data_IF_783160064055
#
_entry.id   IF_783160064055
#
_cell.length_a   1.000
_cell.length_b   1.000
_cell.length_c   1.000
_cell.angle_alpha   90.00
_cell.angle_beta   90.00
_cell.angle_gamma   90.00
#
_symmetry.space_group_name_H-M   'P 1'
#
loop_
_entity.id
_entity.type
_entity.pdbx_description
1 polymer ?
#
# COMPACT_ATOMS: atom_id res chain seq x y z
N UNK A 1 -6.72 -8.76 -25.85
CA UNK A 1 -7.92 -8.32 -24.69
C UNK A 1 -7.88 -6.99 -24.87
N UNK A 2 -8.68 -6.50 -25.26
CA UNK A 2 -8.85 -4.69 -25.25
C UNK A 2 -9.29 -4.32 -23.97
N UNK A 3 -8.74 -2.92 -23.77
CA UNK A 3 -8.90 -1.83 -22.33
C UNK A 3 -10.49 -2.14 -22.03
N UNK A 4 -11.45 -2.50 -22.49
CA UNK A 4 -12.55 -2.92 -22.20
C UNK A 4 -12.65 -4.36 -21.32
N UNK A 5 -11.88 -5.38 -21.35
CA UNK A 5 -12.00 -6.44 -20.52
C UNK A 5 -11.63 -6.32 -18.88
N UNK A 6 -10.66 -5.45 -19.31
CA UNK A 6 -10.16 -4.84 -17.59
C UNK A 6 -11.66 -3.76 -16.81
N UNK A 7 -11.65 -3.09 -17.40
CA UNK A 7 -12.76 -2.00 -17.33
C UNK A 7 -14.05 -3.13 -16.98
N UNK A 8 -14.13 -3.84 -17.37
CA UNK A 8 -15.67 -4.99 -16.99
C UNK A 8 -15.31 -5.82 -15.80
N UNK A 9 -13.69 -6.42 -15.69
CA UNK A 9 -12.96 -6.57 -14.12
C UNK A 9 -13.84 -5.95 -13.71
N UNK A 10 -13.27 -5.21 -13.51
CA UNK A 10 -13.33 -4.03 -11.87
C UNK A 10 -14.91 -3.50 -11.73
N UNK A 11 -15.77 -3.09 -12.75
CA UNK A 11 -17.21 -2.76 -12.86
C UNK A 11 -17.80 -3.82 -12.37
N UNK A 12 -17.27 -5.36 -12.62
CA UNK A 12 -18.08 -6.39 -12.04
C UNK A 12 -17.61 -6.50 -10.64
N UNK A 13 -16.65 -6.48 -10.49
CA UNK A 13 -15.69 -6.83 -9.04
C UNK A 13 -16.74 -5.47 -7.82
N UNK A 14 -16.76 -4.29 -8.31
CA UNK A 14 -17.68 -3.43 -7.69
C UNK A 14 -19.12 -3.99 -7.42
N UNK A 15 -19.81 -4.38 -8.37
CA UNK A 15 -21.21 -4.76 -8.15
C UNK A 15 -21.35 -5.70 -7.44
N UNK A 16 -20.36 -6.83 -7.74
CA UNK A 16 -20.34 -8.24 -6.28
C UNK A 16 -20.13 -7.73 -5.20
N UNK A 17 -19.15 -6.53 -4.48
CA UNK A 17 -19.56 -6.16 -3.24
C UNK A 17 -20.52 -5.11 -3.14
N UNK A 18 -21.59 -5.29 -3.36
CA UNK A 18 -22.55 -4.19 -3.09
C UNK A 18 -23.47 -5.10 -1.85
N UNK A 19 -23.79 -7.05 -2.36
CA UNK A 19 -24.49 -7.50 -1.93
C UNK A 19 -24.50 -8.70 -0.85
N UNK A 20 -23.69 -7.92 0.39
CA UNK A 20 -23.80 -9.00 1.74
C UNK A 20 -25.15 -8.09 2.27
N UNK A 21 -25.81 -8.82 2.73
CA UNK A 21 -27.43 -8.03 3.39
C UNK A 21 -27.30 -8.16 5.09
N UNK A 22 -26.61 -7.66 5.46
CA UNK A 22 -26.51 -7.83 7.29
C UNK A 22 -26.28 -7.00 8.29
N UNK A 23 -27.17 -6.46 9.08
CA UNK A 23 -27.62 -5.70 10.27
C UNK A 23 -26.68 -4.90 10.63
N UNK A 24 -25.81 -4.19 9.94
CA UNK A 24 -25.08 -2.93 10.34
C UNK A 24 -25.22 -1.58 10.19
N UNK A 25 -26.96 -1.73 9.22
CA UNK A 25 -27.66 -0.16 9.48
C UNK A 25 -27.44 1.17 10.30
N UNK A 26 -27.66 2.05 9.71
CA UNK A 26 -28.10 3.14 10.71
C UNK A 26 -29.40 3.11 10.95
N UNK A 27 -29.93 4.20 12.36
CA UNK A 27 -31.40 3.96 12.80
C UNK A 27 -31.63 4.91 11.78
N UNK A 28 -31.35 5.62 10.69
CA UNK A 28 -31.82 6.73 9.59
C UNK A 28 -31.99 5.83 8.41
N UNK A 29 -31.99 4.39 8.47
CA UNK A 29 -31.90 3.40 7.24
C UNK A 29 -32.86 3.10 7.24
N UNK A 30 -33.96 2.75 5.94
CA UNK A 30 -35.04 1.90 6.04
C UNK A 30 -35.17 0.41 6.33
N UNK A 31 -33.79 -0.27 6.20
CA UNK A 31 -33.73 -1.70 6.51
C UNK A 31 -33.55 -2.01 8.10
N UNK A 32 -32.83 -0.84 8.66
CA UNK A 32 -33.15 -0.73 10.33
C UNK A 32 -34.53 -0.67 10.37
N UNK A 33 -35.56 0.35 10.68
CA UNK A 33 -36.79 0.34 10.65
C UNK A 33 -37.52 -0.48 10.13
N UNK A 34 -37.13 -1.35 9.03
CA UNK A 34 -37.98 -2.43 8.65
C UNK A 34 -37.63 -3.85 9.28
N UNK A 35 -36.30 -4.03 10.05
CA UNK A 35 -35.73 -5.03 11.25
C UNK A 35 -36.57 -4.78 12.45
N UNK A 36 -36.18 -3.66 13.14
CA UNK A 36 -36.17 -3.16 14.43
C UNK A 36 -37.79 -2.80 14.90
N UNK A 37 -38.97 -2.65 13.73
CA UNK A 37 -40.17 -2.19 14.07
C UNK A 37 -40.16 -1.16 14.37
N UNK A 38 -39.39 0.31 14.40
CA UNK A 38 -39.02 1.63 14.68
C UNK A 38 -37.99 1.88 15.37
N UNK A 39 -37.81 2.95 16.05
CA UNK A 39 -37.15 3.88 16.60
C UNK A 39 -36.68 3.04 17.84
N UNK A 40 -35.44 3.05 18.29
CA UNK A 40 -35.15 2.13 19.53
C UNK A 40 -35.60 3.34 20.82
N UNK A 41 -36.22 2.87 21.40
CA UNK A 41 -36.84 3.75 22.63
C UNK A 41 -35.66 3.95 23.85
N UNK A 42 -34.36 3.25 23.37
CA UNK A 42 -33.16 4.07 24.60
C UNK A 42 -32.70 4.87 23.81
N UNK A 43 -32.59 5.35 22.76
CA UNK A 43 -31.62 6.33 21.75
C UNK A 43 -31.11 7.33 23.34
N UNK A 44 -30.14 7.36 23.21
CA UNK A 44 -29.69 8.75 23.91
C UNK A 44 -29.95 10.07 23.80
N UNK A 45 -31.18 10.22 23.02
CA UNK A 45 -31.63 11.70 22.48
C UNK A 45 -33.30 11.33 22.71
N UNK A 46 -34.01 12.37 23.44
CA UNK A 46 -35.10 12.60 23.02
C UNK A 46 -35.29 13.66 22.14
N UNK A 47 -35.82 12.87 20.90
CA UNK A 47 -35.95 13.06 19.47
C UNK A 47 -37.38 13.99 19.50
N UNK A 48 -38.23 14.06 20.54
CA UNK A 48 -39.43 14.78 20.53
C UNK A 48 -38.97 16.65 21.43
N UNK A 49 -37.68 16.73 21.68
CA UNK A 49 -37.12 18.08 21.86
C UNK A 49 -37.56 18.95 20.57
N UNK A 50 -38.02 19.87 20.54
CA UNK A 50 -38.27 20.61 19.39
C UNK A 50 -37.04 21.14 19.03
N UNK A 51 -35.76 21.27 19.20
CA UNK A 51 -34.76 21.48 18.62
C UNK A 51 -34.11 20.03 17.85
N UNK A 52 -34.96 19.28 18.36
CA UNK A 52 -34.56 17.87 16.83
C UNK A 52 -35.59 17.58 16.42
N UNK A 53 -36.57 18.40 15.77
CA UNK A 53 -37.35 18.41 15.16
C UNK A 53 -37.12 17.85 13.57
N UNK A 54 -36.13 18.77 12.85
CA UNK A 54 -35.37 18.06 11.72
C UNK A 54 -34.75 16.95 11.57
N UNK A 55 -34.29 16.63 12.79
CA UNK A 55 -33.33 15.10 12.79
C UNK A 55 -34.10 13.99 12.66
N UNK A 56 -35.62 14.39 13.56
CA UNK A 56 -36.39 13.37 13.71
C UNK A 56 -37.12 13.19 12.70
N UNK A 57 -37.36 14.45 11.58
CA UNK A 57 -37.93 14.19 10.68
C UNK A 57 -37.20 13.53 9.41
N UNK A 58 -36.10 13.54 9.54
CA UNK A 58 -34.65 12.85 8.85
C UNK A 58 -34.89 11.71 8.83
N UNK A 59 -34.66 11.62 9.73
CA UNK A 59 -34.91 10.11 10.46
C UNK A 59 -36.03 8.88 9.67
N UNK A 60 -37.43 9.71 10.20
CA UNK A 60 -38.50 8.92 9.37
C UNK A 60 -38.28 9.20 8.39
N UNK A 61 -37.90 9.51 7.38
CA UNK A 61 -37.55 9.92 5.91
C UNK A 61 -36.29 8.99 5.40
N UNK A 62 -35.79 8.36 6.05
CA UNK A 62 -34.78 7.08 6.19
C UNK A 62 -33.66 8.03 5.13
N UNK A 63 -33.19 9.31 5.42
CA UNK A 63 -32.31 10.02 5.39
C UNK A 63 -31.14 10.43 6.72
N UNK A 64 -29.54 9.70 6.11
CA UNK A 64 -28.75 10.29 6.43
C UNK A 64 -28.60 11.82 7.10
N UNK A 65 -28.13 11.98 8.67
CA UNK A 65 -28.17 13.37 8.36
C UNK A 65 -26.50 14.13 8.87
N UNK A 66 -25.72 13.37 8.89
CA UNK A 66 -24.23 13.23 8.73
C UNK A 66 -23.87 14.18 7.38
N UNK A 67 -23.97 13.56 6.46
CA UNK A 67 -23.94 14.01 5.08
C UNK A 67 -24.31 13.11 3.81
N UNK A 68 -23.20 12.58 3.03
CA UNK A 68 -23.54 12.18 1.89
C UNK A 68 -22.50 10.41 1.90
N UNK A 69 -22.57 9.66 1.68
CA UNK A 69 -22.18 8.33 0.98
C UNK A 69 -21.90 8.81 0.10
N UNK A 70 -20.37 8.86 -0.83
CA UNK A 70 -19.81 8.42 -2.07
C UNK A 70 -19.19 7.20 -2.11
N UNK A 71 -18.95 6.80 -3.01
CA UNK A 71 -17.70 5.67 -4.31
C UNK A 71 -16.88 5.45 -3.31
N UNK A 72 -17.02 4.09 -3.04
CA UNK A 72 -15.57 3.83 -2.75
C UNK A 72 -15.92 3.47 -0.88
N UNK A 73 -17.24 3.52 -0.58
CA UNK A 73 -17.22 3.58 1.47
C UNK A 73 -16.48 4.98 1.73
N UNK A 74 -16.65 6.29 1.35
CA UNK A 74 -16.77 7.45 2.26
C UNK A 74 -17.46 8.31 2.31
N UNK A 75 -17.76 8.87 3.93
CA UNK A 75 -18.59 9.64 3.79
C UNK A 75 -18.44 11.04 3.44
N UNK A 76 -18.75 11.78 2.63
CA UNK A 76 -18.53 13.71 2.82
C UNK A 76 -19.38 13.88 3.45
N UNK A 77 -18.75 14.68 4.74
CA UNK A 77 -19.52 15.28 6.16
C UNK A 77 -19.92 16.82 5.70
N UNK A 78 -21.16 16.86 5.04
CA UNK A 78 -22.11 17.90 4.21
C UNK A 78 -23.83 18.09 5.49
N UNK A 79 -23.94 18.36 6.30
CA UNK A 79 -25.05 18.05 7.33
C UNK A 79 -25.66 19.08 6.72
N UNK A 80 -27.12 18.96 6.32
CA UNK A 80 -28.06 20.04 6.29
C UNK A 80 -27.92 21.44 7.08
N UNK A 81 -28.91 22.67 6.63
CA UNK A 81 -28.40 23.32 7.12
C UNK A 81 -28.81 24.02 8.85
N UNK A 82 -30.70 23.09 8.53
CA UNK A 82 -31.32 23.32 9.62
C UNK A 82 -30.84 22.49 10.85
N UNK A 83 -29.72 21.33 10.50
CA UNK A 83 -28.76 20.52 11.47
C UNK A 83 -27.59 21.42 11.92
N UNK A 84 -27.33 22.50 11.60
CA UNK A 84 -26.34 22.95 11.89
C UNK A 84 -25.96 23.24 13.35
N UNK A 85 -26.67 23.56 14.04
CA UNK A 85 -26.95 23.36 15.86
C UNK A 85 -26.88 22.00 16.58
N UNK A 86 -27.31 21.09 15.73
CA UNK A 86 -27.26 19.36 16.88
C UNK A 86 -25.91 18.67 15.76
N UNK A 87 -26.06 18.70 14.52
CA UNK A 87 -24.94 18.09 13.84
C UNK A 87 -23.45 18.61 13.84
N UNK A 88 -22.48 17.93 14.44
CA UNK A 88 -20.74 18.59 14.11
C UNK A 88 -21.03 19.09 12.35
N UNK A 89 -20.45 20.20 12.25
CA UNK A 89 -20.32 20.74 10.71
C UNK A 89 -19.23 20.31 10.17
N UNK A 90 -18.47 20.38 8.86
CA UNK A 90 -17.59 20.41 8.25
C UNK A 90 -16.36 21.31 8.57
N UNK A 91 -15.40 20.24 8.57
CA UNK A 91 -14.06 20.88 9.01
C UNK A 91 -13.32 20.91 7.83
N UNK A 92 -12.32 21.83 7.44
CA UNK A 92 -11.46 21.78 6.64
C UNK A 92 -10.39 20.30 6.88
N UNK A 93 -10.10 19.72 7.81
CA UNK A 93 -9.62 18.52 8.51
C UNK A 93 -10.11 17.76 7.47
N UNK A 94 -11.73 16.78 7.41
CA UNK A 94 -12.53 16.34 7.05
C UNK A 94 -12.39 16.37 5.95
N UNK A 95 -12.32 17.67 4.99
CA UNK A 95 -12.51 17.86 3.31
C UNK A 95 -10.86 16.98 3.08
N UNK A 96 -9.61 17.34 4.02
CA UNK A 96 -8.57 16.66 3.72
C UNK A 96 -8.59 14.88 4.02
N UNK A 97 -9.46 14.83 5.19
CA UNK A 97 -9.58 13.34 4.94
C UNK A 97 -10.32 12.85 4.23
N UNK A 98 -11.38 13.11 3.72
CA UNK A 98 -11.53 12.53 1.96
C UNK A 98 -11.10 12.34 0.88
N UNK A 99 -10.39 13.13 0.63
CA UNK A 99 -9.09 13.08 -0.07
C UNK A 99 -8.16 11.88 0.24
N UNK A 100 -7.49 12.20 0.76
CA UNK A 100 -6.73 10.78 1.84
C UNK A 100 -7.14 9.54 1.78
N UNK A 101 -8.44 9.25 2.11
CA UNK A 101 -9.49 8.22 2.08
C UNK A 101 -9.03 7.66 0.82
N UNK A 102 -9.03 8.46 -0.04
CA UNK A 102 -8.64 8.02 -1.62
C UNK A 102 -7.85 6.92 -1.92
N UNK A 103 -6.84 7.30 -1.62
CA UNK A 103 -5.36 7.24 -1.75
C UNK A 103 -4.86 5.45 -2.00
N UNK A 104 -5.37 4.50 -1.03
CA UNK A 104 -5.27 3.23 -1.57
C UNK A 104 -6.34 3.00 -2.78
N UNK A 105 -7.47 3.52 -3.09
CA UNK A 105 -7.89 3.19 -3.99
C UNK A 105 -7.12 3.74 -5.41
N UNK A 106 -6.30 4.71 -5.62
CA UNK A 106 -5.77 5.39 -6.50
C UNK A 106 -4.35 4.34 -6.53
N UNK A 107 -3.78 3.73 -5.34
CA UNK A 107 -2.80 3.15 -5.67
C UNK A 107 -3.08 1.52 -5.99
N UNK A 108 -4.52 1.14 -5.89
CA UNK A 108 -4.72 -0.24 -6.16
C UNK A 108 -4.92 -0.15 -8.27
N UNK A 109 -5.73 0.86 -8.19
CA UNK A 109 -6.20 1.03 -9.51
C UNK A 109 -4.94 1.41 -10.82
N UNK A 110 -3.88 2.09 -10.13
CA UNK A 110 -2.30 2.40 -10.67
C UNK A 110 -2.07 1.04 -10.74
N UNK A 111 -1.53 -0.11 -9.81
CA UNK A 111 -1.04 -1.03 -10.06
C UNK A 111 -1.80 -1.85 -10.89
N UNK A 112 -3.16 -2.34 -11.23
CA UNK A 112 -3.78 -2.73 -12.48
C UNK A 112 -3.43 -2.10 -13.14
N UNK A 113 -3.49 -0.82 -13.73
CA UNK A 113 -2.71 -0.14 -15.33
C UNK A 113 -1.60 -0.50 -15.58
N UNK A 114 -0.57 -0.21 -14.62
CA UNK A 114 0.56 -1.05 -14.85
C UNK A 114 0.67 -2.81 -14.86
N UNK A 115 0.28 -3.39 -14.23
CA UNK A 115 0.20 -4.81 -14.26
C UNK A 115 -0.83 -4.54 -16.26
N UNK A 116 -1.51 -4.14 -16.47
CA UNK A 116 -1.98 -4.54 -17.91
C UNK A 116 -0.84 -3.97 -18.86
N UNK A 117 0.33 -3.05 -18.34
CA UNK A 117 0.87 -2.39 -19.23
C UNK A 117 2.31 -3.24 -19.29
N UNK A 118 3.25 -3.95 -18.38
CA UNK A 118 4.13 -4.38 -17.99
C UNK A 118 3.76 -6.36 -18.23
N UNK A 119 2.69 -6.53 -17.21
CA UNK A 119 2.18 -7.82 -17.58
C UNK A 119 3.61 -8.52 -16.57
N UNK A 120 4.08 -7.89 -15.91
CA UNK A 120 5.12 -8.78 -14.96
C UNK A 120 4.24 -9.52 -13.90
N UNK A 121 5.01 -10.61 -13.55
CA UNK A 121 5.20 -11.19 -12.55
C UNK A 121 4.70 -10.55 -10.78
N UNK A 122 5.63 -9.54 -10.73
CA UNK A 122 5.56 -8.56 -9.63
C UNK A 122 4.16 -7.91 -9.16
N UNK A 123 3.70 -7.49 -10.54
CA UNK A 123 2.69 -6.48 -10.45
C UNK A 123 1.74 -7.17 -10.50
N UNK A 124 1.39 -8.80 -11.08
CA UNK A 124 0.45 -9.96 -10.67
C UNK A 124 0.20 -9.50 -9.21
N UNK A 125 1.76 -10.24 -8.41
CA UNK A 125 1.62 -10.48 -7.25
C UNK A 125 0.93 -9.71 -6.13
N UNK A 126 0.72 -8.29 -6.66
CA UNK A 126 0.34 -7.59 -5.70
C UNK A 126 -1.31 -7.39 -5.92
N UNK A 127 -1.48 -7.79 -7.30
CA UNK A 127 -3.21 -7.62 -7.68
C UNK A 127 -3.77 -8.50 -7.14
N UNK A 128 -2.55 -10.10 -6.88
CA UNK A 128 -3.30 -10.99 -6.37
C UNK A 128 -3.51 -11.69 -4.67
N UNK A 129 -2.76 -10.44 -3.88
CA UNK A 129 -2.83 -10.08 -2.71
C UNK A 129 -3.69 -9.01 -2.78
N UNK A 130 -4.04 -7.62 -3.53
CA UNK A 130 -5.08 -6.75 -3.71
C UNK A 130 -6.98 -8.16 -3.45
N UNK A 131 -7.03 -8.65 -4.20
CA UNK A 131 -7.87 -9.37 -4.66
C UNK A 131 -8.30 -10.53 -3.00
N UNK A 132 -7.07 -11.59 -2.58
CA UNK A 132 -6.91 -11.59 -1.80
C UNK A 132 -7.46 -11.13 -0.02
N UNK A 133 -6.58 -9.76 -0.13
CA UNK A 133 -7.50 -9.11 1.32
C UNK A 133 -8.75 -8.71 1.13
N UNK A 134 -9.32 -8.45 0.04
CA UNK A 134 -11.23 -8.12 -0.41
C UNK A 134 -11.69 -9.31 -0.08
N UNK A 135 -11.28 -10.27 -0.46
CA UNK A 135 -11.92 -11.61 -0.19
C UNK A 135 -12.05 -12.15 1.36
N UNK A 136 -11.19 -11.85 1.75
CA UNK A 136 -10.84 -12.16 3.38
C UNK A 136 -11.70 -10.91 4.26
N UNK A 137 -11.22 -10.10 3.65
CA UNK A 137 -11.90 -8.82 4.31
C UNK A 137 -13.56 -8.68 4.50
N UNK A 138 -13.96 -8.61 2.91
CA UNK A 138 -15.54 -8.32 2.63
C UNK A 138 -16.17 -9.62 2.61
N UNK A 139 -15.70 -10.68 2.49
CA UNK A 139 -16.95 -12.18 2.35
C UNK A 139 -16.50 -12.58 3.65
N UNK A 140 -15.47 -12.79 3.82
CA UNK A 140 -15.00 -13.79 5.34
C UNK A 140 -15.38 -12.87 6.63
N UNK A 141 -14.61 -11.93 6.98
CA UNK A 141 -14.35 -11.48 8.31
C UNK A 141 -15.57 -10.43 8.36
N UNK A 142 -15.99 -9.45 7.90
CA UNK A 142 -17.30 -8.59 7.48
C UNK A 142 -18.68 -9.73 8.31
N UNK A 143 -18.80 -10.72 7.65
CA UNK A 143 -19.74 -11.33 7.39
C UNK A 143 -19.34 -12.12 8.55
N UNK A 144 -18.29 -12.53 9.54
CA UNK A 144 -18.68 -12.94 10.90
C UNK A 144 -18.89 -11.30 12.26
N UNK A 145 -18.56 -10.91 11.88
CA UNK A 145 -18.17 -9.61 12.50
C UNK A 145 -19.16 -8.24 12.10
N UNK A 146 -20.38 -8.40 12.64
CA UNK A 146 -21.78 -7.10 11.94
C UNK A 146 -21.36 -6.01 13.05
N UNK A 147 -20.07 -5.21 12.68
CA UNK A 147 -20.53 -4.28 14.04
C UNK A 147 -20.77 -2.79 12.97
N UNK A 148 -21.71 -2.28 13.95
CA UNK A 148 -22.25 -0.75 12.75
C UNK A 148 -21.51 0.24 13.33
N UNK A 149 -21.40 1.26 12.29
CA UNK A 149 -20.05 2.21 12.26
C UNK A 149 -20.58 3.18 13.08
N UNK A 150 -19.26 3.94 13.47
CA UNK A 150 -20.34 5.45 14.37
C UNK A 150 -21.33 6.31 13.90
N UNK A 151 -21.88 6.37 14.87
CA UNK A 151 -23.75 7.53 14.10
C UNK A 151 -24.49 6.64 14.15
N UNK A 152 -24.33 5.26 13.87
CA UNK A 152 -25.97 4.50 14.14
C UNK A 152 -26.88 4.15 14.35
N UNK A 153 -26.40 4.82 15.80
CA UNK A 153 -27.25 5.18 16.76
C UNK A 153 -27.56 6.80 17.44
N UNK A 154 -26.91 7.59 16.50
CA UNK A 154 -26.95 8.51 17.04
C UNK A 154 -26.57 9.20 18.35
N UNK A 155 -25.09 9.20 18.06
CA UNK A 155 -24.09 8.82 18.79
C UNK A 155 -23.52 10.39 18.90
N UNK A 156 -23.38 11.25 20.33
CA UNK A 156 -22.46 12.46 21.26
C UNK A 156 -21.40 12.32 20.53
N UNK A 157 -20.48 13.31 19.96
CA UNK A 157 -19.17 13.66 19.83
C UNK A 157 -18.89 14.42 21.68
N UNK A 158 -17.28 14.42 21.35
CA UNK A 158 -16.85 15.56 22.65
C UNK A 158 -16.95 17.13 22.97
N UNK A 159 -17.77 17.41 21.74
CA UNK A 159 -18.17 18.67 21.34
C UNK A 159 -19.81 19.10 22.08
N UNK A 160 -20.24 18.21 22.55
CA UNK A 160 -21.92 18.14 22.64
C UNK A 160 -22.70 18.40 21.47
N UNK A 161 -22.03 17.74 20.44
CA UNK A 161 -23.00 17.61 18.42
C UNK A 161 -22.48 15.96 18.41
N UNK A 162 -24.16 15.62 17.85
CA UNK A 162 -23.83 14.86 17.14
C UNK A 162 -23.13 14.51 15.78
N UNK A 163 -22.36 13.14 15.85
CA UNK A 163 -21.30 12.92 14.31
C UNK A 163 -21.61 11.32 14.03
N UNK A 164 -21.37 11.04 12.88
CA UNK A 164 -21.44 10.13 11.84
C UNK A 164 -20.93 9.73 10.77
N UNK A 165 -21.21 8.19 10.58
CA UNK A 165 -20.82 7.91 8.93
C UNK A 165 -22.30 7.92 8.43
N UNK A 166 -22.51 8.32 7.09
CA UNK A 166 -23.70 7.63 6.51
C UNK A 166 -23.24 6.14 5.18
N UNK A 167 -22.52 5.99 5.90
CA UNK A 167 -22.12 4.29 4.92
C UNK A 167 -23.22 3.45 5.47
N UNK A 168 -23.87 2.59 4.51
CA UNK A 168 -24.82 1.59 5.06
C UNK A 168 -24.36 0.37 5.56
N UNK A 169 -22.96 0.56 4.96
CA UNK A 169 -21.92 -1.29 5.24
C UNK A 169 -21.21 -1.49 6.55
N UNK A 170 -21.69 -2.61 7.57
CA UNK A 170 -20.65 -2.91 8.37
C UNK A 170 -19.02 -2.45 8.18
N UNK A 171 -18.54 -1.55 9.16
CA UNK A 171 -17.28 -0.84 9.69
C UNK A 171 -16.49 -1.58 10.41
N UNK A 172 -16.35 -3.01 10.63
CA UNK A 172 -15.34 -3.82 11.35
C UNK A 172 -15.32 -5.12 10.24
N UNK A 173 -13.97 -5.57 9.85
CA UNK A 173 -12.59 -4.38 9.95
C UNK A 173 -13.18 -3.10 8.69
N UNK A 174 -12.00 -2.35 8.97
CA UNK A 174 -11.87 -1.19 8.29
C UNK A 174 -11.12 -1.56 7.01
N UNK A 175 -11.67 -2.04 6.07
CA UNK A 175 -11.15 -2.64 4.79
C UNK A 175 -10.14 -1.11 3.69
N UNK A 176 -10.52 0.23 3.90
CA UNK A 176 -9.15 1.24 4.20
C UNK A 176 -8.46 1.20 4.86
N UNK A 177 -8.28 0.98 6.16
CA UNK A 177 -7.31 0.84 6.94
C UNK A 177 -5.95 -0.12 6.83
N UNK A 178 -6.49 -1.38 6.68
CA UNK A 178 -6.01 -2.80 6.52
C UNK A 178 -5.63 -2.78 5.45
N UNK A 179 -6.52 -2.29 4.00
CA UNK A 179 -5.30 -1.94 2.58
C UNK A 179 -4.48 -1.32 2.62
N UNK A 180 -4.03 -0.16 3.00
CA UNK A 180 -3.11 0.84 3.25
C UNK A 180 -2.02 0.40 4.22
N UNK A 181 -2.19 -0.38 5.49
CA UNK A 181 -1.43 -1.07 6.18
C UNK A 181 -0.57 -2.34 5.53
N UNK A 182 -1.50 -2.91 4.81
CA UNK A 182 -1.14 -4.25 4.36
C UNK A 182 -0.16 -4.02 3.31
N UNK A 183 -0.54 -3.29 2.55
CA UNK A 183 -0.17 -3.06 0.78
C UNK A 183 1.47 -1.56 1.63
N UNK A 184 1.55 -0.74 2.71
CA UNK A 184 2.78 -0.33 3.00
C UNK A 184 3.69 -1.73 3.61
N UNK A 185 3.06 -2.24 4.44
CA UNK A 185 3.90 -3.16 5.26
C UNK A 185 4.55 -4.18 3.79
N UNK A 186 3.67 -4.66 2.49
CA UNK A 186 4.61 -5.25 1.44
C UNK A 186 5.74 -4.61 1.23
N UNK A 187 5.06 -3.45 0.56
CA UNK A 187 6.36 -2.53 -0.02
C UNK A 187 7.64 -2.66 0.74
N UNK A 188 7.45 -1.77 2.23
CA UNK A 188 8.55 -2.20 3.40
C UNK A 188 9.19 -3.42 2.83
N UNK A 189 8.54 -4.93 3.56
CA UNK A 189 9.17 -5.88 3.32
C UNK A 189 10.06 -5.87 1.93
N UNK A 190 9.32 -5.72 0.55
CA UNK A 190 9.99 -6.10 -0.66
C UNK A 190 11.00 -5.29 -1.21
N UNK A 191 10.92 -3.86 -0.63
CA UNK A 191 11.78 -3.09 -0.48
C UNK A 191 13.22 -3.51 0.15
N UNK A 192 12.98 -4.00 1.78
CA UNK A 192 14.14 -4.01 2.53
C UNK A 192 14.90 -5.14 1.99
N UNK A 193 14.14 -6.37 1.60
CA UNK A 193 15.00 -7.25 0.53
C UNK A 193 15.55 -7.18 -0.34
N UNK A 194 16.06 -5.77 -0.92
CA UNK A 194 16.46 -5.22 -1.96
C UNK A 194 17.48 -4.19 -1.61
N UNK A 195 17.74 -4.23 -0.25
CA UNK A 195 18.41 -3.22 0.61
C UNK A 195 19.65 -4.19 0.67
N UNK A 196 21.02 -3.49 -0.16
CA UNK A 196 22.39 -4.33 -0.44
C UNK A 196 22.99 -3.40 -0.38
N UNK A 197 24.45 -4.38 0.17
CA UNK A 197 25.56 -3.10 -0.04
C UNK A 197 26.09 -2.56 -1.63
N UNK A 198 26.05 -1.86 -1.97
CA UNK A 198 26.75 -1.64 -3.33
C UNK A 198 27.71 -2.61 -4.26
N UNK A 199 27.19 -3.22 -4.98
CA UNK A 199 28.48 -4.15 -5.38
C UNK A 199 29.66 -3.37 -5.97
N UNK A 200 30.40 -3.75 -4.99
CA UNK A 200 32.26 -2.83 -5.23
C UNK A 200 32.47 -2.07 -6.58
N UNK A 201 32.12 -2.85 -7.31
CA UNK A 201 32.57 -2.40 -8.97
C UNK A 201 31.72 -1.40 -9.11
N UNK A 202 30.01 -1.18 -8.85
CA UNK A 202 29.04 -0.15 -9.04
C UNK A 202 29.79 1.00 -8.67
N UNK A 203 30.48 0.96 -7.21
CA UNK A 203 31.08 2.66 -6.35
C UNK A 203 32.15 2.40 -7.31
N UNK A 204 33.27 1.64 -7.48
CA UNK A 204 34.18 2.05 -7.78
C UNK A 204 33.66 2.96 -9.60
N UNK A 205 32.82 2.35 -10.21
CA UNK A 205 32.54 2.77 -11.53
C UNK A 205 32.31 4.62 -11.40
N UNK A 206 31.05 4.86 -10.63
CA UNK A 206 30.85 5.95 -10.26
C UNK A 206 31.85 6.70 -9.48
N UNK A 207 32.07 6.50 -8.91
CA UNK A 207 33.55 7.43 -8.03
C UNK A 207 34.36 7.20 -9.12
N UNK A 208 35.08 6.24 -10.00
CA UNK A 208 36.00 6.94 -11.43
C UNK A 208 34.89 8.35 -12.12
N UNK A 209 33.63 7.95 -12.64
CA UNK A 209 32.83 9.12 -13.67
C UNK A 209 33.21 10.50 -12.68
N UNK A 210 33.18 10.27 -11.25
CA UNK A 210 33.35 11.91 -10.48
C UNK A 210 34.53 12.33 -10.20
N UNK A 211 35.64 11.64 -10.73
CA UNK A 211 37.14 11.85 -10.89
C UNK A 211 37.32 12.24 -11.98
N UNK A 212 36.31 11.76 -13.32
CA UNK A 212 36.55 12.20 -14.48
C UNK A 212 36.37 13.39 -14.60
N UNK A 213 34.48 13.89 -13.98
CA UNK A 213 34.39 15.11 -13.81
C UNK A 213 35.28 16.03 -13.07
N UNK A 214 35.76 15.42 -12.11
CA UNK A 214 36.43 16.66 -11.13
C UNK A 214 37.64 16.72 -11.73
N UNK A 215 37.99 16.28 -13.05
CA UNK A 215 39.37 16.60 -13.71
C UNK A 215 39.06 17.94 -14.76
N UNK A 216 37.59 18.33 -15.00
CA UNK A 216 37.05 19.10 -15.57
C UNK A 216 37.49 20.46 -14.99
N UNK A 217 37.17 21.66 -16.27
CA UNK A 217 37.76 22.85 -15.68
C UNK A 217 36.40 23.51 -15.22
N UNK A 218 36.69 24.47 -13.87
CA UNK A 218 35.78 24.57 -12.71
C UNK A 218 34.45 25.05 -13.30
N UNK A 219 34.27 25.96 -14.29
CA UNK A 219 33.34 26.54 -14.43
C UNK A 219 32.22 25.22 -15.29
N UNK A 220 32.77 24.28 -15.75
CA UNK A 220 32.05 23.37 -16.63
C UNK A 220 31.98 22.55 -15.33
N UNK A 221 32.33 22.47 -14.30
CA UNK A 221 31.66 21.37 -13.06
C UNK A 221 31.07 22.01 -12.29
N UNK A 222 30.58 22.39 -11.93
CA UNK A 222 29.41 23.30 -11.22
C UNK A 222 28.44 23.03 -12.11
N UNK A 223 27.82 23.25 -13.19
CA UNK A 223 27.20 22.73 -13.89
C UNK A 223 26.43 21.81 -13.89
N UNK A 224 27.73 20.81 -14.50
CA UNK A 224 27.73 19.07 -14.59
C UNK A 224 27.00 18.73 -13.50
N UNK A 225 27.60 19.33 -12.17
CA UNK A 225 27.06 17.94 -11.48
C UNK A 225 26.13 18.79 -10.19
N UNK A 226 25.61 19.84 -10.67
CA UNK A 226 24.20 20.03 -9.85
C UNK A 226 23.10 19.52 -11.41
N UNK A 227 23.37 19.44 -12.87
CA UNK A 227 22.60 18.73 -13.27
C UNK A 227 22.27 17.04 -13.28
N UNK A 228 23.65 16.45 -12.73
CA UNK A 228 24.01 15.24 -12.26
C UNK A 228 23.15 15.09 -11.04
N UNK A 229 23.16 15.74 -10.32
CA UNK A 229 22.24 15.48 -9.08
C UNK A 229 20.71 15.27 -9.20
N UNK A 230 20.27 16.39 -9.98
CA UNK A 230 18.91 16.61 -10.55
C UNK A 230 18.25 15.48 -11.34
N UNK A 231 19.25 15.13 -12.41
CA UNK A 231 18.94 13.86 -12.73
C UNK A 231 18.83 12.88 -12.03
N UNK A 232 19.66 12.41 -11.15
CA UNK A 232 19.44 11.47 -10.28
C UNK A 232 18.00 11.62 -9.12
N UNK A 233 17.67 12.91 -9.11
CA UNK A 233 16.55 13.28 -8.25
C UNK A 233 15.37 12.87 -8.78
N UNK A 234 15.39 13.03 -10.28
CA UNK A 234 14.20 13.32 -10.87
C UNK A 234 14.08 11.62 -11.43
N UNK A 235 14.88 11.18 -11.29
CA UNK A 235 15.16 9.09 -11.87
C UNK A 235 14.48 9.07 -10.54
N UNK A 236 14.96 8.83 -9.26
CA UNK A 236 14.51 8.65 -8.58
C UNK A 236 13.24 8.81 -7.75
N UNK A 237 12.94 9.95 -8.04
CA UNK A 237 11.49 10.57 -7.86
C UNK A 237 10.45 9.58 -8.59
N UNK A 238 10.61 9.64 -10.29
CA UNK A 238 9.83 8.52 -11.33
C UNK A 238 10.10 7.45 -10.02
N UNK A 239 10.89 6.52 -9.92
CA UNK A 239 11.25 5.40 -9.59
C UNK A 239 10.81 5.34 -8.20
N UNK A 240 10.47 6.45 -7.57
CA UNK A 240 9.14 6.02 -6.32
C UNK A 240 8.38 6.12 -6.07
N UNK A 241 7.90 7.23 -7.19
CA UNK A 241 6.45 7.85 -6.74
C UNK A 241 5.57 7.02 -7.79
N UNK A 242 6.05 6.66 -8.73
CA UNK A 242 4.97 5.61 -9.99
C UNK A 242 4.69 4.13 -9.42
N UNK A 243 5.67 3.50 -8.68
CA UNK A 243 5.24 2.44 -8.12
C UNK A 243 5.19 1.83 -7.34
N UNK A 244 4.01 0.83 -6.86
CA UNK A 244 3.83 0.99 -5.08
C UNK A 244 4.46 -1.16 -5.49
N UNK A 245 5.77 -0.97 -6.24
CA UNK A 245 6.82 -2.09 -5.21
C UNK A 245 8.28 -1.63 -5.76
N UNK A 246 8.90 -2.23 -4.99
CA UNK A 246 10.15 -1.55 -5.99
C UNK A 246 10.40 -1.93 -7.18
N UNK A 247 11.53 -1.20 -7.74
CA UNK A 247 11.44 -1.47 -9.35
C UNK A 247 13.32 -2.55 -8.61
N UNK A 248 13.91 -1.64 -8.45
CA UNK A 248 15.81 -1.75 -8.29
C UNK A 248 15.57 -3.14 -7.66
N UNK A 249 16.41 -3.86 -8.67
CA UNK A 249 17.16 -4.68 -7.77
C UNK A 249 17.92 -5.27 -6.78
N UNK A 250 18.56 -3.66 -6.45
CA UNK A 250 19.04 -2.96 -5.36
C UNK A 250 18.78 -1.79 -5.36
N UNK A 251 18.68 -1.74 -3.84
CA UNK A 251 18.94 -0.23 -3.05
C UNK A 251 19.64 -0.12 -2.25
N UNK A 252 20.36 1.34 -2.45
CA UNK A 252 21.12 1.96 -1.48
C UNK A 252 20.55 2.00 -0.41
N UNK A 253 20.98 1.88 0.82
CA UNK A 253 20.07 2.89 2.30
C UNK A 253 19.36 4.25 2.19
N UNK A 254 19.87 5.13 1.29
CA UNK A 254 19.21 6.83 0.78
C UNK A 254 17.73 6.20 0.45
N UNK A 255 18.11 5.37 -0.86
CA UNK A 255 17.22 5.14 -1.68
C UNK A 255 15.88 4.27 -1.12
N UNK A 256 16.14 3.33 0.03
CA UNK A 256 15.70 2.65 0.55
C UNK A 256 14.81 3.41 1.79
N UNK A 257 15.34 4.39 2.39
CA UNK A 257 14.76 5.50 3.15
C UNK A 257 14.09 5.76 2.80
N UNK A 258 14.14 6.71 1.68
CA UNK A 258 13.48 7.86 1.07
C UNK A 258 11.90 6.83 0.22
N UNK A 259 11.89 5.84 -0.28
CA UNK A 259 11.17 5.02 -0.86
C UNK A 259 10.20 4.69 0.03
N UNK A 260 10.69 3.88 1.67
CA UNK A 260 10.07 3.58 2.83
C UNK A 260 9.05 4.92 3.32
N UNK A 261 9.76 6.12 3.28
CA UNK A 261 9.23 7.60 3.83
C UNK A 261 7.96 7.87 2.91
N UNK A 262 8.32 7.95 1.71
CA UNK A 262 7.45 8.51 0.95
C UNK A 262 6.25 7.26 0.98
N UNK A 263 6.35 6.20 0.84
CA UNK A 263 4.88 5.69 1.17
C UNK A 263 4.39 5.72 2.55
N UNK A 264 5.17 5.78 3.80
CA UNK A 264 4.83 5.73 5.01
C UNK A 264 3.78 7.27 4.67
N UNK A 265 4.04 8.62 4.41
CA UNK A 265 3.57 9.42 4.09
C UNK A 265 2.31 9.42 3.33
N UNK A 266 2.38 8.61 2.34
CA UNK A 266 0.99 8.33 1.27
C UNK A 266 0.07 7.45 1.80
N UNK A 267 0.06 6.44 2.77
CA UNK A 267 -0.44 5.60 3.30
C UNK A 267 -1.07 6.09 4.93
N UNK A 268 0.09 6.51 5.48
CA UNK A 268 0.10 6.12 6.98
C UNK A 268 -0.90 7.06 7.38
N UNK A 269 -1.68 8.12 7.02
CA UNK A 269 -2.66 9.10 7.19
C UNK A 269 -4.25 8.27 6.73
N UNK A 270 -3.93 7.01 6.09
CA UNK A 270 -5.35 6.76 5.77
C UNK A 270 -5.73 6.26 7.09
N UNK A 271 -5.64 4.85 7.91
CA UNK A 271 -6.43 4.82 9.31
C UNK A 271 -7.15 6.24 9.77
N UNK A 272 -6.16 7.29 10.07
CA UNK A 272 -6.86 8.25 10.69
C UNK A 272 -7.65 9.22 10.00
N UNK A 273 -7.56 9.06 9.10
CA UNK A 273 -8.77 9.36 7.67
C UNK A 273 -9.92 9.24 8.46
N UNK A 274 -10.21 7.81 8.43
CA UNK A 274 -11.22 7.39 8.40
C UNK A 274 -11.66 7.57 9.92
N UNK A 275 -11.54 7.68 11.23
CA UNK A 275 -11.38 8.09 12.15
C UNK A 275 -11.87 10.11 12.13
N UNK A 276 -11.46 10.05 11.44
CA UNK A 276 -11.58 11.82 11.81
C UNK A 276 -13.22 12.71 10.51
N UNK A 277 -13.32 11.68 9.47
CA UNK A 277 -14.42 11.17 9.24
C UNK A 277 -15.86 10.69 9.78
N UNK A 278 -15.45 10.03 11.03
CA UNK A 278 -16.58 9.20 11.64
C UNK A 278 -17.02 7.87 11.12
N UNK A 279 -16.38 7.70 9.95
CA UNK A 279 -16.59 6.34 9.35
C UNK A 279 -16.50 5.01 9.82
N UNK A 280 -15.33 5.10 11.02
CA UNK A 280 -14.77 3.74 11.47
C UNK A 280 -14.60 4.18 13.02
N UNK A 281 -14.52 3.63 13.88
CA UNK A 281 -14.20 3.80 15.14
C UNK A 281 -12.72 3.46 15.23
N UNK A 282 -12.25 3.61 16.28
CA UNK A 282 -10.83 2.84 16.79
C UNK A 282 -10.76 1.69 16.57
N UNK A 283 -11.39 0.71 17.40
CA UNK A 283 -11.83 -0.48 17.41
C UNK A 283 -11.34 -1.04 15.72
N UNK A 284 -12.60 -0.23 15.05
CA UNK A 284 -12.63 -1.12 13.60
C UNK A 284 -11.34 -0.95 12.69
N UNK A 285 -10.78 0.51 12.68
CA UNK A 285 -9.35 0.88 12.47
C UNK A 285 -8.23 -0.20 13.01
N UNK A 286 -7.99 -0.32 13.97
CA UNK A 286 -6.82 -0.91 14.51
C UNK A 286 -7.40 -2.71 13.99
N UNK A 287 -8.16 -3.19 13.77
CA UNK A 287 -9.11 -4.40 13.72
C UNK A 287 -8.96 -4.65 12.00
N UNK A 288 -8.49 -3.25 11.36
CA UNK A 288 -8.55 -3.28 9.62
C UNK A 288 -6.86 -3.48 9.79
N UNK A 289 -6.00 -2.77 10.45
CA UNK A 289 -4.50 -2.65 10.42
C UNK A 289 -3.97 -3.71 10.29
N UNK A 290 -4.73 -4.51 11.85
CA UNK A 290 -3.83 -5.94 12.48
C UNK A 290 -3.64 -6.99 10.79
N UNK A 291 -5.61 -7.29 10.71
CA UNK A 291 -5.32 -7.87 9.67
C UNK A 291 -4.58 -7.73 8.63
N UNK A 292 -4.74 -6.28 8.09
CA UNK A 292 -4.17 -6.15 6.68
C UNK A 292 -2.68 -6.69 7.18
N UNK A 293 -1.96 -5.94 8.25
CA UNK A 293 -0.53 -6.75 8.41
C UNK A 293 -0.09 -8.01 8.55
N UNK A 294 -1.33 -8.47 8.68
CA UNK A 294 -1.09 -10.22 8.94
C UNK A 294 -1.14 -10.82 7.83
N UNK A 295 -2.20 -10.43 6.92
CA UNK A 295 -2.36 -10.79 5.59
C UNK A 295 -1.33 -10.85 4.70
N UNK A 296 -0.73 -9.13 5.03
CA UNK A 296 0.53 -8.98 4.10
C UNK A 296 2.05 -9.77 4.51
N UNK A 297 2.17 -10.12 5.78
CA UNK A 297 3.62 -11.23 6.03
C UNK A 297 3.17 -12.22 5.66
N UNK A 298 1.72 -12.92 5.82
CA UNK A 298 1.69 -14.60 5.32
C UNK A 298 2.00 -14.25 4.00
N UNK A 299 1.29 -13.24 3.14
CA UNK A 299 1.66 -13.68 1.49
C UNK A 299 2.99 -13.30 1.14
N UNK A 300 3.91 -12.52 1.92
CA UNK A 300 5.07 -11.81 1.09
C UNK A 300 5.88 -13.62 1.87
N UNK A 301 5.70 -14.03 3.05
CA UNK A 301 6.32 -15.56 3.03
C UNK A 301 6.16 -16.56 2.25
N UNK A 302 5.01 -16.42 2.14
CA UNK A 302 4.16 -17.45 0.80
C UNK A 302 4.91 -17.45 -0.54
N UNK A 303 4.91 -16.00 -0.99
CA UNK A 303 5.83 -15.81 -2.07
C UNK A 303 6.98 -15.68 -2.38
N UNK A 304 7.98 -15.53 -1.07
CA UNK A 304 9.27 -15.82 -1.30
C UNK A 304 9.60 -17.49 -1.04
N UNK A 305 9.04 -17.91 -0.17
CA UNK A 305 9.07 -19.45 -0.13
C UNK A 305 8.97 -19.99 -1.74
N UNK A 306 7.87 -19.85 -2.43
CA UNK A 306 7.53 -19.71 -4.06
C UNK A 306 8.65 -19.73 -4.59
N UNK A 307 9.28 -18.39 -4.61
CA UNK A 307 9.91 -18.17 -5.17
C UNK A 307 11.38 -19.04 -4.99
N UNK A 308 12.06 -18.91 -3.58
CA UNK A 308 13.14 -19.98 -3.55
C UNK A 308 13.01 -20.99 -3.99
N UNK A 309 11.73 -22.05 -4.05
CA UNK A 309 11.57 -23.66 -4.65
C UNK A 309 11.90 -23.44 -5.45
N UNK A 310 11.10 -22.46 -6.53
CA UNK A 310 11.49 -22.96 -8.05
C UNK A 310 12.26 -21.83 -9.24
N UNK A 311 13.17 -20.62 -8.46
CA UNK A 311 14.09 -19.69 -8.80
C UNK A 311 13.62 -20.12 -10.61
N UNK A 312 12.70 -19.57 -11.31
CA UNK A 312 12.46 -18.71 -12.71
C UNK A 312 13.52 -17.83 -12.95
N UNK A 313 14.03 -18.10 -13.93
CA UNK A 313 14.89 -17.05 -14.83
C UNK A 313 13.88 -15.81 -15.40
N UNK A 314 14.37 -14.71 -14.73
CA UNK A 314 14.18 -13.09 -15.16
C UNK A 314 13.89 -13.18 -16.72
N UNK A 315 12.89 -12.73 -17.31
CA UNK A 315 12.10 -12.98 -18.74
C UNK A 315 11.33 -13.95 -19.10
N UNK A 316 11.67 -15.10 -18.19
CA UNK A 316 10.99 -16.25 -18.38
C UNK A 316 9.41 -15.92 -18.37
N UNK A 317 8.78 -16.53 -20.01
CA UNK A 317 7.31 -16.11 -20.19
C UNK A 317 6.25 -17.72 -19.53
N UNK A 318 5.04 -17.03 -19.15
CA UNK A 318 3.61 -17.87 -18.87
C UNK A 318 3.01 -17.48 -20.08
N UNK A 319 2.03 -18.49 -19.69
CA UNK A 319 0.68 -18.61 -20.53
C UNK A 319 0.66 -17.79 -22.14
N UNK A 320 1.80 -18.39 -22.84
CA UNK A 320 2.07 -18.01 -24.53
C UNK A 320 2.40 -16.83 -24.30
N UNK A 321 3.00 -16.51 -23.17
CA UNK A 321 3.92 -15.31 -23.43
C UNK A 321 2.90 -13.95 -23.04
N UNK A 322 2.19 -14.28 -21.59
CA UNK A 322 1.25 -13.39 -21.80
C UNK A 322 1.83 -12.34 -20.35
N UNK A 323 2.58 -12.96 -19.30
CA UNK A 323 2.99 -12.86 -18.30
C UNK A 323 4.68 -12.99 -18.42
N UNK A 324 5.29 -12.10 -18.14
CA UNK A 324 6.86 -12.28 -18.40
C UNK A 324 7.19 -11.90 -16.33
N UNK A 325 8.30 -13.09 -15.91
CA UNK A 325 8.93 -13.34 -14.97
C UNK A 325 9.66 -11.71 -14.66
N UNK A 326 9.85 -10.96 -13.78
CA UNK A 326 10.52 -10.03 -13.36
C UNK A 326 10.68 -10.07 -11.99
N UNK A 327 10.11 -11.10 -11.38
CA UNK A 327 10.23 -10.81 -9.65
C UNK A 327 11.42 -12.07 -9.42
N UNK A 328 12.51 -12.05 -9.68
CA UNK A 328 13.60 -12.43 -8.91
C UNK A 328 13.34 -12.48 -7.55
N UNK A 329 14.16 -13.74 -7.33
CA UNK A 329 14.51 -13.76 -5.58
C UNK A 329 15.58 -12.97 -5.67
N UNK A 330 16.18 -12.40 -4.23
CA UNK A 330 17.70 -11.84 -4.17
C UNK A 330 18.07 -13.18 -4.42
N UNK A 331 18.96 -12.72 -5.36
CA UNK A 331 20.39 -14.35 -5.41
C UNK A 331 20.71 -14.52 -4.09
N UNK A 332 20.92 -15.60 -3.70
CA UNK A 332 21.65 -15.43 -1.85
C UNK A 332 22.82 -15.08 -2.36
N UNK A 333 23.60 -14.14 -1.25
CA UNK A 333 24.71 -13.58 -1.06
C UNK A 333 25.86 -14.62 -1.71
N UNK A 334 26.17 -14.46 -2.91
CA UNK A 334 26.98 -15.61 -3.51
C UNK A 334 28.05 -16.70 -2.53
N UNK A 335 27.46 -17.96 -1.73
CA UNK A 335 28.56 -18.41 -0.61
C UNK A 335 29.41 -18.13 -1.00
N UNK A 336 30.10 -17.53 0.21
CA UNK A 336 31.06 -17.57 0.42
C UNK A 336 32.43 -17.66 -0.48
N UNK A 337 32.79 -16.98 -2.07
CA UNK A 337 33.75 -17.69 -2.37
C UNK A 337 34.74 -18.36 -1.35
N UNK A 338 34.59 -19.90 -1.01
CA UNK A 338 35.43 -20.37 -0.78
C UNK A 338 36.57 -20.24 -2.17
N UNK A 339 37.92 -18.69 -1.81
CA UNK A 339 38.62 -18.67 -2.07
C UNK A 339 39.31 -20.09 -1.25
N UNK A 340 39.46 -20.88 -1.87
CA UNK A 340 39.86 -22.14 -2.97
C UNK A 340 41.70 -20.84 -3.02
N UNK A 341 41.99 -21.16 -1.69
CA UNK A 341 43.32 -20.48 -1.25
C UNK A 341 44.20 -21.37 -2.35
N UNK A 342 44.08 -22.05 -3.60
CA UNK A 342 44.54 -22.84 -4.56
C UNK A 342 46.39 -22.12 -4.88
N UNK A 343 46.47 -21.16 -4.24
CA UNK A 343 48.16 -20.57 -4.00
C UNK A 343 48.33 -21.04 -2.91
N UNK A 344 49.06 -22.09 -3.25
CA UNK A 344 50.10 -22.92 -2.53
C UNK A 344 50.76 -24.47 -3.34
N UNK A 345 50.60 -24.06 -4.67
CA UNK A 345 52.25 -24.93 -5.03
C UNK A 345 52.58 -24.46 -6.49
N UNK A 346 53.39 -23.10 -6.07
CA UNK A 346 54.71 -22.23 -6.72
C UNK A 346 55.68 -21.96 -5.82
N UNK A 347 56.32 -23.34 -5.38
CA UNK A 347 57.79 -22.65 -5.47
C UNK A 347 58.72 -24.05 -5.05
N UNK A 348 59.15 -24.60 -5.82
CA UNK A 348 60.40 -25.50 -6.07
C UNK A 348 61.31 -25.83 -7.20
N UNK A 349 62.15 -24.20 -6.84
CA UNK A 349 63.03 -24.45 -8.49
C UNK A 349 63.74 -25.49 -8.52
N UNK A 350 63.84 -26.48 -9.54
CA UNK A 350 64.84 -27.20 -10.45
C UNK A 350 66.03 -26.04 -11.35
N UNK A 351 67.22 -25.62 -10.19
CA UNK A 351 67.92 -25.46 -10.98
C UNK A 351 69.23 -26.38 -11.95
N UNK A 352 69.25 -26.39 -13.18
CA UNK A 352 69.50 -27.13 -13.87
C UNK A 352 71.48 -27.12 -13.32
N UNK A 353 71.89 -28.30 -13.69
CA UNK A 353 73.60 -28.59 -13.06
C UNK A 353 74.53 -28.09 -14.30
N UNK A 354 75.19 -26.84 -13.21
CA UNK A 354 76.88 -26.30 -14.52
C UNK A 354 77.68 -27.26 -14.74
N UNK A 355 78.37 -26.70 -15.75
CA UNK A 355 78.78 -28.00 -16.55
C UNK A 355 80.17 -27.82 -15.91
N UNK A 356 81.26 -28.82 -15.50
CA UNK A 356 82.32 -28.61 -14.95
C UNK A 356 83.10 -29.12 -16.20
N UNK A 357 84.70 -27.44 -16.78
CA UNK A 357 85.03 -27.80 -17.38
C UNK A 357 86.16 -27.16 -17.16
N UNK A 358 87.59 -28.55 -16.48
CA UNK A 358 88.95 -27.40 -16.17
C UNK A 358 89.84 -28.11 -17.11
N UNK A 359 90.87 -27.53 -17.82
CA UNK A 359 92.34 -27.57 -17.94
C UNK A 359 92.92 -27.61 -17.70
N UNK A 360 94.52 -28.30 -17.72
CA UNK A 360 95.59 -28.39 -17.35
C UNK A 360 95.58 -28.82 -15.98
N UNK A 361 96.67 -29.69 -15.39
CA UNK A 361 98.03 -29.91 -16.48
C UNK A 361 98.24 -31.89 -16.22
#
# INVERSE_FOLDING_TARGET
MDWLGCIILVHSFAAVMSRSHHHCYGVWTKEWQEQEGGLPSDLPLDLDEPRYAGLKERVSRNECPFGTSLVGQVTWPSPPQDLWDVVEQRSPMQVAAVIVSYIPYAVALWAIVVFCVARGTRQLFVLLWLALFVIVNEFVIKELFHVPRPGANLEWSVNGKLVGSCLGTCGMPSSHSGLSCGLWLLIFLDASQRVGVPHIGGWRRRAQERRELASGGKGKRQGALVKSEAQECIVFTVRCWVLPWAQANCYSHDEYSAYVFFWTVLLGPVPFSRLILYDHSVKQVLAGMTEGTVLAVVWWRLVRNVQKRYRFPNGMTFLGGWIIHNFEATAPDHAEETSDSSDEERTSSGSPPLSSEAPSD
#
